data_IF_280663861531
#
_entry.id   IF_280663861531
#
_cell.length_a   1.000
_cell.length_b   1.000
_cell.length_c   1.000
_cell.angle_alpha   90.00
_cell.angle_beta   90.00
_cell.angle_gamma   90.00
#
_symmetry.space_group_name_H-M   'P 1'
#
loop_
_entity.id
_entity.type
_entity.pdbx_description
1 polymer ?
#
# COMPACT_ATOMS: atom_id res chain seq x y z
N UNK A 1 26.51 11.32 -0.84
CA UNK A 1 26.84 10.12 -0.55
C UNK A 1 25.68 9.18 -0.84
N UNK A 2 25.85 8.49 -1.26
CA UNK A 2 24.92 7.28 -2.42
C UNK A 2 24.31 6.30 -1.29
N UNK A 3 22.51 6.39 -1.72
CA UNK A 3 21.69 5.83 -0.74
C UNK A 3 22.12 4.27 -1.23
N UNK A 4 22.03 3.44 -0.68
CA UNK A 4 22.08 1.98 -0.56
C UNK A 4 21.33 0.97 0.26
N UNK A 5 20.90 -0.03 0.05
CA UNK A 5 19.95 -1.23 0.52
C UNK A 5 20.81 -1.15 2.50
N UNK A 6 22.17 -1.47 1.97
CA UNK A 6 23.14 -1.90 3.48
C UNK A 6 22.77 -0.64 4.03
N UNK A 7 22.68 0.89 3.73
CA UNK A 7 22.90 1.56 4.31
C UNK A 7 21.56 1.89 5.30
N UNK A 8 20.41 1.81 4.56
CA UNK A 8 18.97 2.04 4.74
C UNK A 8 18.98 1.21 6.26
N UNK A 9 19.31 -0.25 6.25
CA UNK A 9 19.01 -1.67 7.19
C UNK A 9 20.42 -0.75 8.19
N UNK A 10 21.49 -0.41 7.77
CA UNK A 10 21.70 0.07 8.81
C UNK A 10 21.68 0.82 9.81
N UNK A 11 20.66 2.02 9.32
CA UNK A 11 20.48 3.60 9.76
C UNK A 11 19.26 3.00 10.70
N UNK A 12 17.95 1.99 10.21
CA UNK A 12 17.11 1.14 10.77
C UNK A 12 17.40 0.06 12.08
N UNK A 13 18.93 -0.62 11.70
CA UNK A 13 19.55 -0.96 13.13
C UNK A 13 19.91 -0.21 14.38
N UNK A 14 20.69 0.72 13.92
CA UNK A 14 20.86 1.91 14.66
C UNK A 14 19.54 2.96 15.57
N UNK A 15 18.77 3.19 14.83
CA UNK A 15 17.13 3.46 15.51
C UNK A 15 16.43 2.39 16.54
N UNK A 16 16.60 0.90 15.89
CA UNK A 16 16.15 -0.03 16.89
C UNK A 16 16.97 -0.12 18.06
N UNK A 17 18.52 -0.13 18.06
CA UNK A 17 19.06 0.14 19.19
C UNK A 17 19.04 1.06 19.91
N UNK A 18 19.00 1.81 19.58
CA UNK A 18 18.68 3.32 20.14
C UNK A 18 17.56 3.97 21.01
N UNK A 19 16.33 3.06 20.36
CA UNK A 19 15.21 2.63 20.86
C UNK A 19 15.05 1.47 22.03
N UNK A 20 16.28 0.18 21.98
CA UNK A 20 15.85 -0.31 22.73
C UNK A 20 17.18 0.11 24.23
N UNK A 21 17.77 0.70 23.67
CA UNK A 21 18.76 1.78 24.82
C UNK A 21 18.04 2.28 25.69
N UNK A 22 16.87 3.63 25.20
CA UNK A 22 16.08 4.07 25.92
C UNK A 22 15.05 3.88 26.73
N UNK A 23 14.79 2.18 27.07
CA UNK A 23 14.27 1.45 28.32
C UNK A 23 12.80 1.74 27.75
N UNK A 24 12.29 1.60 26.16
CA UNK A 24 11.22 1.15 25.74
C UNK A 24 11.10 -0.10 25.91
N UNK A 25 9.72 -0.28 26.67
CA UNK A 25 9.23 -1.88 26.55
C UNK A 25 9.29 -2.88 24.91
N UNK A 26 10.16 -3.00 24.57
CA UNK A 26 10.49 -3.12 22.88
C UNK A 26 11.29 -4.85 23.27
N UNK A 27 10.45 -5.45 22.59
CA UNK A 27 10.98 -6.63 22.69
C UNK A 27 11.50 -7.48 21.27
N UNK A 28 11.16 -6.93 19.78
CA UNK A 28 11.92 -6.90 18.74
C UNK A 28 11.39 -5.82 18.15
N UNK A 29 12.81 -5.93 16.85
CA UNK A 29 12.48 -4.97 15.73
C UNK A 29 13.36 -5.70 14.61
N UNK A 30 11.97 -5.67 13.12
CA UNK A 30 12.55 -6.10 12.22
C UNK A 30 12.42 -5.31 11.02
N UNK A 31 12.56 -5.60 9.95
CA UNK A 31 12.37 -4.74 8.73
C UNK A 31 11.32 -6.10 7.55
N UNK A 32 10.17 -5.07 6.70
CA UNK A 32 9.91 -5.41 5.81
C UNK A 32 9.64 -4.40 4.57
N UNK A 33 8.97 -4.72 3.87
CA UNK A 33 8.86 -4.52 2.75
C UNK A 33 10.28 -4.22 1.81
N UNK A 34 10.24 -3.15 1.08
CA UNK A 34 11.32 -3.24 -0.09
C UNK A 34 12.73 -3.45 0.04
N UNK A 35 13.07 -2.51 1.35
CA UNK A 35 14.58 -3.00 2.16
C UNK A 35 14.61 -4.00 2.48
N UNK A 36 14.03 -4.72 2.60
CA UNK A 36 13.70 -6.33 3.04
C UNK A 36 14.13 -6.98 1.90
N UNK A 37 13.11 -7.56 0.52
CA UNK A 37 13.11 -7.24 -0.55
C UNK A 37 13.55 -7.49 -1.74
N UNK A 38 13.58 -6.29 -2.01
CA UNK A 38 13.78 -5.70 -3.29
C UNK A 38 14.74 -4.77 -3.48
N UNK A 39 14.65 -3.30 -4.55
CA UNK A 39 15.56 -2.60 -5.18
C UNK A 39 14.63 -1.27 -3.70
N UNK A 40 15.49 -0.97 -3.06
CA UNK A 40 14.56 -0.28 -2.06
C UNK A 40 14.50 1.58 -2.68
N UNK A 41 15.37 1.80 -3.38
CA UNK A 41 14.62 3.36 -4.22
C UNK A 41 13.64 3.01 -5.41
N UNK A 42 13.22 4.29 -5.59
CA UNK A 42 12.35 4.32 -6.75
C UNK A 42 12.60 6.21 -6.43
N UNK A 43 12.97 6.48 -7.95
CA UNK A 43 13.10 7.86 -7.82
C UNK A 43 14.18 8.57 -7.01
N UNK A 44 15.38 7.73 -6.43
CA UNK A 44 16.08 8.20 -5.40
C UNK A 44 15.51 8.30 -4.43
N UNK A 45 14.04 7.89 -4.45
CA UNK A 45 14.07 8.31 -2.92
C UNK A 45 13.35 6.59 -1.95
N UNK A 46 13.46 6.61 -0.42
CA UNK A 46 13.20 5.30 -0.33
C UNK A 46 12.23 5.59 1.17
N UNK A 47 11.20 4.54 1.76
CA UNK A 47 10.84 4.49 2.79
C UNK A 47 11.58 3.35 3.69
N UNK A 48 11.63 3.14 4.17
CA UNK A 48 11.71 1.79 5.36
C UNK A 48 10.81 1.32 6.39
N UNK A 49 10.25 0.28 5.86
CA UNK A 49 9.45 -0.28 6.60
C UNK A 49 10.09 -1.24 8.22
N UNK A 50 10.12 -0.64 9.49
CA UNK A 50 10.59 -0.74 10.46
C UNK A 50 9.03 -1.42 10.91
N UNK A 51 9.05 -2.29 11.77
CA UNK A 51 8.21 -2.75 12.72
C UNK A 51 8.92 -3.33 14.00
N UNK A 52 8.22 -2.65 14.97
CA UNK A 52 8.77 -2.78 16.11
C UNK A 52 7.59 -2.76 17.52
N UNK A 53 8.12 -4.44 18.08
CA UNK A 53 6.86 -4.85 18.88
C UNK A 53 7.29 -4.63 20.21
N UNK A 54 6.33 -4.43 21.29
CA UNK A 54 6.01 -3.94 22.48
C UNK A 54 5.49 -4.86 22.83
N UNK A 55 5.87 -4.73 24.49
CA UNK A 55 5.48 -5.70 25.48
C UNK A 55 4.13 -5.62 25.73
N UNK A 56 3.95 -4.24 25.40
CA UNK A 56 2.72 -3.54 26.04
C UNK A 56 1.59 -2.88 24.70
N UNK A 57 0.57 -2.67 24.54
CA UNK A 57 0.24 -1.79 23.54
C UNK A 57 0.60 -0.57 23.26
N UNK A 58 1.45 -0.05 22.37
CA UNK A 58 1.83 1.00 21.89
C UNK A 58 0.57 2.64 21.97
N UNK A 59 1.01 3.59 22.18
CA UNK A 59 -0.03 4.72 22.59
C UNK A 59 -0.23 4.69 20.93
N UNK A 60 0.96 4.89 19.83
CA UNK A 60 0.52 5.07 18.60
C UNK A 60 0.95 3.99 17.61
N UNK A 61 -0.02 3.63 16.83
CA UNK A 61 0.47 2.50 15.59
C UNK A 61 1.44 2.85 14.56
N UNK A 62 1.76 4.30 14.49
CA UNK A 62 2.58 4.59 12.87
C UNK A 62 3.21 5.40 13.24
N UNK A 63 4.49 5.61 13.09
CA UNK A 63 5.39 7.15 13.29
C UNK A 63 6.34 6.98 12.38
N UNK A 64 6.46 8.04 11.57
CA UNK A 64 7.42 8.44 10.65
C UNK A 64 8.47 9.22 11.00
N UNK A 65 10.03 8.85 10.68
CA UNK A 65 11.03 9.42 11.29
C UNK A 65 11.99 9.80 9.88
N UNK A 66 11.74 11.27 9.76
CA UNK A 66 12.56 11.69 8.00
C UNK A 66 14.13 11.56 8.78
N UNK A 67 15.24 10.99 7.60
CA UNK A 67 15.87 10.72 7.98
C UNK A 67 16.55 11.50 6.82
N UNK A 68 15.98 11.92 5.71
CA UNK A 68 16.83 12.96 4.80
C UNK A 68 14.89 13.62 4.11
N UNK A 69 15.44 14.32 3.23
CA UNK A 69 14.08 15.14 2.31
C UNK A 69 13.66 13.65 1.84
N UNK A 70 13.99 12.77 1.64
CA UNK A 70 14.01 11.66 0.60
C UNK A 70 13.77 10.25 1.43
N UNK A 71 14.32 10.30 2.32
CA UNK A 71 14.28 8.98 2.95
C UNK A 71 13.74 9.24 4.60
N UNK A 72 12.79 8.13 4.76
CA UNK A 72 12.50 7.92 5.80
C UNK A 72 11.73 7.02 6.25
N UNK A 73 12.22 6.41 7.86
CA UNK A 73 11.37 5.12 8.74
C UNK A 73 10.33 5.03 8.42
N UNK A 74 9.17 4.29 8.11
CA UNK A 74 7.94 4.07 8.35
C UNK A 74 7.78 2.80 9.48
N UNK A 75 7.68 3.59 10.59
CA UNK A 75 7.39 2.42 11.49
C UNK A 75 6.39 2.31 12.14
N UNK A 76 5.90 0.77 12.13
CA UNK A 76 5.05 0.19 12.69
C UNK A 76 5.24 -0.28 14.23
N UNK A 77 4.29 -0.22 14.99
CA UNK A 77 4.14 -0.44 16.25
C UNK A 77 3.20 -1.73 16.51
N UNK A 78 3.84 -2.94 16.96
CA UNK A 78 2.53 -3.79 17.82
C UNK A 78 3.05 -4.16 19.11
N UNK A 79 1.73 -4.57 19.24
CA UNK A 79 1.78 -4.91 21.04
C UNK A 79 2.42 -6.68 20.70
N UNK A 80 2.64 -7.32 21.64
CA UNK A 80 3.17 -9.17 21.68
C UNK A 80 1.80 -9.72 21.61
N UNK A 81 0.91 -9.35 21.99
CA UNK A 81 -0.79 -9.68 21.87
C UNK A 81 -0.75 -9.98 20.41
N UNK A 82 -0.38 -9.25 19.22
CA UNK A 82 -0.88 -9.10 17.65
C UNK A 82 -0.11 -10.35 17.01
N UNK A 83 0.61 -11.19 18.08
CA UNK A 83 1.24 -12.55 17.66
C UNK A 83 0.74 -13.83 18.01
N UNK A 84 -0.39 -13.60 19.11
CA UNK A 84 -0.90 -14.50 19.84
C UNK A 84 -1.59 -15.61 19.31
N UNK A 85 -2.04 -15.58 17.80
CA UNK A 85 -2.49 -16.61 16.47
C UNK A 85 -2.27 -16.20 15.38
N UNK A 86 -0.59 -17.13 15.49
CA UNK A 86 0.54 -17.13 14.16
C UNK A 86 -0.06 -17.62 13.11
N UNK A 87 -1.15 -18.71 13.35
CA UNK A 87 -2.08 -19.62 11.96
C UNK A 87 -3.22 -18.49 11.26
N UNK A 88 -3.79 -17.37 11.96
CA UNK A 88 -3.93 -16.49 11.24
C UNK A 88 -3.25 -15.44 10.65
N UNK A 89 -2.00 -15.03 10.89
CA UNK A 89 -1.45 -14.16 10.75
C UNK A 89 -0.92 -14.57 9.23
N UNK A 90 -0.75 -15.71 9.19
CA UNK A 90 -0.10 -16.27 8.07
C UNK A 90 -1.16 -16.50 6.83
N UNK A 91 -2.45 -16.46 7.08
CA UNK A 91 -3.83 -16.49 6.09
C UNK A 91 -4.16 -14.79 6.14
N UNK A 92 -3.55 -13.98 6.70
CA UNK A 92 -3.46 -12.72 6.79
C UNK A 92 -3.34 -12.13 5.37
N UNK A 93 -3.62 -11.24 4.72
CA UNK A 93 -3.55 -10.74 2.93
C UNK A 93 -1.76 -10.03 2.85
N UNK A 94 -2.04 -9.06 3.97
CA UNK A 94 -0.59 -8.39 4.18
C UNK A 94 0.50 -8.75 4.98
N UNK A 95 -0.19 -9.09 6.37
CA UNK A 95 0.76 -9.44 7.24
C UNK A 95 1.34 -10.55 7.41
N UNK A 96 0.71 -11.66 6.33
CA UNK A 96 1.31 -13.27 6.16
C UNK A 96 2.47 -13.03 4.86
N UNK A 97 2.69 -12.29 4.13
CA UNK A 97 4.02 -12.55 3.18
C UNK A 97 4.67 -11.59 3.72
N UNK A 98 4.31 -9.96 4.73
CA UNK A 98 4.90 -9.56 5.41
C UNK A 98 6.39 -10.25 6.55
N UNK A 99 5.55 -11.43 7.04
CA UNK A 99 6.20 -12.01 8.08
C UNK A 99 7.28 -13.26 7.40
N UNK A 100 6.66 -13.41 6.39
CA UNK A 100 7.30 -14.51 5.62
C UNK A 100 8.67 -14.38 5.58
N UNK A 101 9.41 -13.10 5.15
CA UNK A 101 10.60 -13.12 4.90
C UNK A 101 11.36 -12.01 5.71
N UNK A 102 10.90 -11.46 6.88
CA UNK A 102 11.66 -10.17 7.29
C UNK A 102 12.84 -10.46 7.69
N UNK A 103 13.91 -9.08 7.42
CA UNK A 103 14.76 -9.00 8.08
C UNK A 103 15.06 -8.74 9.88
N UNK A 104 15.70 -9.24 10.35
CA UNK A 104 15.63 -9.73 11.92
C UNK A 104 16.88 -8.20 12.12
N UNK A 105 16.60 -7.82 12.74
CA UNK A 105 17.30 -6.52 13.58
C UNK A 105 17.87 -6.74 14.99
N UNK A 106 16.65 -6.88 15.94
CA UNK A 106 16.87 -7.58 17.57
C UNK A 106 15.68 -7.83 17.90
N UNK A 107 16.10 -9.20 18.43
CA UNK A 107 14.98 -10.30 18.92
C UNK A 107 15.79 -10.95 20.16
N UNK A 108 16.20 -10.13 20.93
CA UNK A 108 17.11 -10.84 22.06
C UNK A 108 16.56 -12.20 22.79
N UNK A 109 15.00 -11.75 22.93
CA UNK A 109 14.16 -13.04 23.70
C UNK A 109 13.83 -14.02 22.62
N UNK A 110 14.34 -13.97 21.64
CA UNK A 110 13.69 -14.91 20.23
C UNK A 110 12.18 -14.64 19.80
N UNK A 111 11.47 -13.86 20.94
CA UNK A 111 9.96 -13.36 20.92
C UNK A 111 9.37 -14.12 19.08
N UNK A 112 10.20 -12.65 18.43
CA UNK A 112 9.73 -12.78 16.85
C UNK A 112 10.15 -13.90 16.13
N UNK A 113 11.10 -14.34 16.43
CA UNK A 113 11.53 -15.74 15.52
C UNK A 113 10.63 -16.67 15.71
N UNK A 114 10.51 -17.06 17.00
CA UNK A 114 9.04 -18.02 17.38
C UNK A 114 7.52 -17.85 16.90
N UNK A 115 6.95 -16.47 17.01
CA UNK A 115 6.09 -15.94 16.74
C UNK A 115 5.73 -16.32 14.90
N UNK A 116 7.04 -16.10 14.23
CA UNK A 116 7.54 -15.88 12.78
C UNK A 116 7.69 -17.36 12.32
N UNK A 117 8.00 -18.40 13.00
CA UNK A 117 8.15 -19.72 12.72
C UNK A 117 6.85 -20.21 12.31
N UNK A 118 5.66 -19.59 13.59
CA UNK A 118 4.42 -20.12 13.44
C UNK A 118 3.69 -19.49 12.17
N UNK A 119 3.86 -18.50 12.07
CA UNK A 119 2.96 -17.74 10.58
C UNK A 119 3.53 -18.35 9.09
N UNK A 120 5.06 -18.54 9.07
CA UNK A 120 5.85 -19.21 7.49
C UNK A 120 5.65 -20.46 7.80
N UNK A 121 4.98 -21.16 8.97
CA UNK A 121 5.23 -22.86 8.59
C UNK A 121 3.90 -23.19 7.59
N UNK A 122 4.80 -24.14 6.07
CA UNK A 122 3.98 -24.37 5.26
C UNK A 122 3.14 -23.05 4.50
N UNK A 123 3.90 -21.93 4.64
CA UNK A 123 3.55 -20.72 3.94
C UNK A 123 2.62 -20.83 2.48
N UNK A 124 3.45 -21.64 1.40
CA UNK A 124 2.96 -21.68 -0.32
C UNK A 124 1.99 -22.65 -0.42
N UNK A 125 1.76 -23.71 0.70
CA UNK A 125 0.54 -24.46 0.54
C UNK A 125 -0.55 -23.61 -0.19
N UNK A 126 -1.23 -24.26 -1.11
CA UNK A 126 -2.36 -24.28 -1.96
C UNK A 126 -3.57 -23.53 -1.29
N UNK A 127 -4.03 -24.16 -0.12
CA UNK A 127 -4.95 -24.05 0.62
C UNK A 127 -4.37 -22.42 1.77
N UNK A 128 -3.46 -22.44 1.67
CA UNK A 128 -3.16 -21.07 2.53
C UNK A 128 -3.12 -19.56 1.53
N UNK A 129 -2.43 -20.13 0.53
CA UNK A 129 -2.14 -18.83 -0.88
C UNK A 129 -3.76 -18.53 -1.30
N UNK A 130 -4.33 -19.37 -1.53
CA UNK A 130 -6.18 -19.03 -1.88
C UNK A 130 -6.46 -18.20 -0.49
N UNK A 131 -6.23 -18.57 0.53
CA UNK A 131 -7.22 -18.39 1.75
C UNK A 131 -6.81 -16.29 1.76
N UNK A 132 -5.30 -16.37 1.18
CA UNK A 132 -5.43 -15.04 1.05
C UNK A 132 -5.75 -14.10 0.07
N UNK A 133 -5.59 -14.96 -0.84
CA UNK A 133 -6.41 -14.25 -2.01
C UNK A 133 -7.98 -14.10 -1.99
N UNK A 134 -8.92 -14.89 -1.07
CA UNK A 134 -9.94 -14.77 -0.58
C UNK A 134 -10.25 -13.74 -0.02
N UNK A 135 -9.01 -13.09 1.27
CA UNK A 135 -9.29 -12.20 1.78
C UNK A 135 -9.21 -10.94 1.69
N UNK A 136 -8.34 -10.80 0.34
CA UNK A 136 -8.24 -9.81 -0.68
C UNK A 136 -9.45 -9.65 -1.10
N UNK A 137 -10.26 -10.51 -2.09
CA UNK A 137 -11.95 -10.39 -2.50
C UNK A 137 -12.50 -10.09 -1.66
N UNK A 138 -12.55 -10.47 -0.38
CA UNK A 138 -13.74 -10.10 0.46
C UNK A 138 -13.47 -8.84 1.01
N UNK A 139 -12.19 -8.17 0.98
CA UNK A 139 -12.08 -6.79 1.20
C UNK A 139 -12.36 -6.10 0.29
N UNK A 140 -12.87 -6.64 -0.63
CA UNK A 140 -13.15 -5.59 -2.44
C UNK A 140 -14.88 -5.57 -2.29
N UNK A 141 -14.98 -6.60 -2.00
CA UNK A 141 -16.15 -6.97 -1.85
C UNK A 141 -16.98 -6.35 -0.93
N UNK A 142 -16.66 -5.68 0.41
CA UNK A 142 -16.57 -5.06 1.79
C UNK A 142 -16.30 -3.23 1.20
N UNK A 143 -15.79 -3.30 0.23
CA UNK A 143 -15.47 -1.91 -0.21
C UNK A 143 -16.26 -1.49 -1.10
N UNK A 144 -17.32 -1.95 -2.45
CA UNK A 144 -17.93 -2.21 -3.08
C UNK A 144 -19.13 -2.26 -2.27
N UNK A 145 -19.67 -3.14 -0.87
CA UNK A 145 -20.90 -2.79 -0.50
C UNK A 145 -21.08 -1.15 0.44
N UNK A 146 -19.89 -0.57 0.82
CA UNK A 146 -19.91 0.07 1.43
C UNK A 146 -20.08 1.45 0.18
N UNK A 147 -19.84 1.51 -0.87
CA UNK A 147 -20.50 2.26 -2.26
C UNK A 147 -22.02 2.62 -2.61
N UNK A 148 -22.85 1.41 -2.09
CA UNK A 148 -24.04 1.24 -1.67
C UNK A 148 -25.03 1.96 -0.59
N UNK A 149 -24.02 2.14 0.10
CA UNK A 149 -24.35 2.40 1.56
C UNK A 149 -24.03 3.76 2.01
N UNK A 150 -23.32 4.61 1.16
CA UNK A 150 -22.52 5.50 2.41
C UNK A 150 -22.18 6.18 1.26
N UNK A 151 -21.72 7.91 1.28
CA UNK A 151 -21.01 8.19 0.41
C UNK A 151 -19.27 8.79 0.23
N UNK A 152 -18.52 7.61 0.57
CA UNK A 152 -17.40 6.90 0.74
C UNK A 152 -16.63 7.30 -0.74
N UNK A 153 -17.19 7.68 -2.05
CA UNK A 153 -16.38 7.90 -3.29
C UNK A 153 -15.73 8.86 -2.70
N UNK A 154 -14.23 9.05 -3.91
CA UNK A 154 -14.11 7.78 -4.40
C UNK A 154 -13.21 6.39 -3.78
N UNK A 155 -13.20 7.34 -2.58
CA UNK A 155 -12.14 5.82 -1.38
C UNK A 155 -12.61 4.59 -1.53
N UNK A 156 -13.23 4.08 -1.36
CA UNK A 156 -14.00 2.61 -1.43
C UNK A 156 -14.13 1.96 -2.86
N UNK A 157 -14.34 3.06 -3.69
CA UNK A 157 -14.07 2.80 -5.02
C UNK A 157 -12.64 2.07 -5.59
N UNK A 158 -11.50 2.97 -5.17
CA UNK A 158 -10.36 2.46 -5.30
C UNK A 158 -9.74 1.43 -4.06
N UNK A 159 -10.40 1.48 -3.29
CA UNK A 159 -9.68 0.46 -2.39
C UNK A 159 -10.49 -0.92 -2.62
N UNK A 160 -11.80 -1.18 -3.54
CA UNK A 160 -12.50 -2.21 -4.06
C UNK A 160 -11.49 -2.80 -5.16
N UNK A 161 -11.50 -1.79 -6.21
CA UNK A 161 -10.12 -2.06 -7.19
C UNK A 161 -8.31 -2.40 -6.86
N UNK A 162 -8.22 -2.27 -5.89
CA UNK A 162 -6.96 -2.39 -5.24
C UNK A 162 -6.88 -3.86 -5.09
N UNK A 163 -7.94 -4.09 -4.12
CA UNK A 163 -7.82 -5.38 -3.55
C UNK A 163 -8.67 -6.51 -4.66
N UNK A 164 -9.22 -5.93 -5.15
CA UNK A 164 -9.82 -6.72 -6.27
C UNK A 164 -8.20 -7.66 -7.13
N UNK A 165 -7.48 -6.71 -7.93
CA UNK A 165 -6.59 -6.69 -8.00
C UNK A 165 -5.66 -7.50 -7.38
N UNK A 166 -5.28 -7.37 -6.14
CA UNK A 166 -4.23 -7.73 -5.28
C UNK A 166 -4.99 -9.38 -5.39
N UNK A 167 -6.02 -9.77 -5.01
CA UNK A 167 -6.91 -11.09 -5.04
C UNK A 167 -6.26 -12.29 -5.61
N UNK A 168 -6.14 -11.69 -6.89
CA UNK A 168 -5.45 -11.80 -8.42
C UNK A 168 -3.83 -12.32 -7.75
N UNK A 169 -2.77 -11.03 -7.88
CA UNK A 169 -2.14 -10.65 -7.80
C UNK A 169 -0.76 -11.54 -6.49
N UNK A 170 -1.86 -11.86 -5.46
CA UNK A 170 -1.66 -12.08 -4.23
C UNK A 170 -0.86 -13.94 -4.25
N UNK A 171 -1.91 -14.43 -5.84
CA UNK A 171 -1.46 -16.14 -5.83
C UNK A 171 -0.22 -16.05 -6.19
N UNK A 172 0.57 -14.77 -7.24
CA UNK A 172 2.11 -15.70 -7.72
C UNK A 172 3.91 -14.72 -6.76
N UNK A 173 2.93 -13.68 -6.34
CA UNK A 173 3.89 -13.17 -5.47
C UNK A 173 3.30 -12.46 -4.14
N UNK A 174 4.02 -11.33 -3.33
CA UNK A 174 3.51 -10.36 -2.68
C UNK A 174 2.76 -9.68 -2.96
N UNK A 175 1.67 -9.31 -1.88
CA UNK A 175 0.70 -8.41 -2.59
C UNK A 175 1.14 -6.66 -3.04
N UNK A 176 0.62 -6.05 -4.23
CA UNK A 176 1.10 -4.87 -4.01
C UNK A 176 0.70 -3.56 -3.08
N UNK A 177 1.60 -2.73 -3.46
CA UNK A 177 1.53 -1.82 -2.26
C UNK A 177 1.88 -0.28 -2.72
N UNK A 178 1.63 1.13 -2.20
CA UNK A 178 2.53 1.95 -2.20
C UNK A 178 3.03 2.43 -3.99
N UNK A 179 3.88 2.79 -4.08
CA UNK A 179 4.36 3.83 -5.46
C UNK A 179 4.44 2.54 -6.40
N UNK A 180 4.92 1.17 -6.02
CA UNK A 180 4.90 0.32 -7.15
C UNK A 180 4.15 -0.24 -7.51
N UNK A 181 2.69 -0.01 -6.85
CA UNK A 181 1.36 -1.01 -7.04
C UNK A 181 1.07 -1.52 -8.11
N UNK A 182 1.03 -0.44 -9.61
CA UNK A 182 0.56 -1.12 -10.74
C UNK A 182 1.44 -1.76 -11.59
N UNK A 183 3.04 -1.75 -11.25
CA UNK A 183 3.80 -2.36 -11.60
C UNK A 183 4.07 -3.61 -10.92
N UNK A 184 3.76 -4.12 -9.49
CA UNK A 184 3.73 -5.04 -9.06
C UNK A 184 2.51 -6.01 -9.56
N UNK A 185 0.94 -5.45 -9.52
CA UNK A 185 0.04 -6.00 -10.13
C UNK A 185 -0.05 -6.62 -11.97
N UNK A 186 0.88 -5.82 -12.28
CA UNK A 186 1.47 -5.87 -13.90
C UNK A 186 1.91 -7.32 -13.88
N UNK A 187 3.06 -7.40 -13.25
CA UNK A 187 4.12 -8.51 -13.03
C UNK A 187 3.91 -9.81 -12.34
N UNK A 188 2.78 -9.44 -11.40
CA UNK A 188 2.18 -10.92 -10.64
C UNK A 188 0.99 -11.82 -11.47
N UNK A 189 0.42 -10.34 -12.12
CA UNK A 189 -1.00 -10.99 -13.13
C UNK A 189 -0.31 -11.72 -14.10
N UNK A 190 0.34 -11.24 -15.15
CA UNK A 190 1.34 -11.81 -15.82
C UNK A 190 2.03 -13.12 -15.29
N UNK A 191 2.77 -13.25 -14.19
CA UNK A 191 3.31 -14.83 -13.60
C UNK A 191 2.08 -15.31 -13.50
N UNK A 192 1.06 -15.35 -13.16
CA UNK A 192 -0.11 -15.72 -13.11
C UNK A 192 -0.58 -16.78 -14.22
N UNK A 193 -0.63 -16.11 -15.52
CA UNK A 193 -0.98 -16.34 -16.64
C UNK A 193 -2.44 -15.79 -16.92
N UNK A 194 -2.51 -14.18 -16.06
CA UNK A 194 -4.12 -13.75 -16.17
C UNK A 194 -3.82 -12.02 -16.46
N UNK A 195 -2.89 -11.86 -17.24
CA UNK A 195 -2.35 -10.42 -17.35
C UNK A 195 -3.73 -9.71 -17.74
N UNK A 196 -4.99 -9.97 -18.19
CA UNK A 196 -6.58 -9.23 -18.34
C UNK A 196 -7.12 -8.48 -17.09
N UNK A 197 -6.16 -9.36 -15.56
CA UNK A 197 -6.38 -8.69 -14.59
C UNK A 197 -6.38 -7.16 -14.35
N UNK A 198 -4.53 -6.74 -14.98
CA UNK A 198 -4.17 -5.61 -15.22
C UNK A 198 -4.67 -4.79 -15.58
N UNK A 199 -5.10 -5.64 -16.40
CA UNK A 199 -5.68 -4.36 -18.05
C UNK A 199 -7.02 -3.83 -17.86
N UNK A 200 -7.71 -4.67 -16.51
CA UNK A 200 -9.15 -4.72 -16.27
C UNK A 200 -8.84 -3.30 -15.14
N UNK A 201 -7.79 -3.71 -14.39
CA UNK A 201 -7.88 -2.61 -13.46
C UNK A 201 -7.44 -1.52 -13.91
N UNK A 202 -7.06 -1.08 -14.92
CA UNK A 202 -6.15 0.01 -15.54
C UNK A 202 -7.85 0.68 -16.32
N UNK A 203 -8.40 -0.12 -16.56
CA UNK A 203 -9.64 0.43 -17.20
C UNK A 203 -10.74 0.91 -16.23
N UNK A 204 -10.70 0.42 -14.99
CA UNK A 204 -11.32 0.71 -13.65
C UNK A 204 -10.98 2.31 -13.81
N UNK A 205 -9.82 2.00 -13.56
CA UNK A 205 -9.29 4.04 -13.53
C UNK A 205 -9.35 4.86 -14.37
N UNK A 206 -9.63 4.46 -15.69
CA UNK A 206 -9.63 4.74 -17.03
C UNK A 206 -8.19 5.50 -17.15
N UNK A 207 -7.32 4.28 -16.98
CA UNK A 207 -5.87 4.48 -17.17
C UNK A 207 -5.56 5.58 -18.65
N UNK A 208 -6.11 5.30 -20.01
CA UNK A 208 -5.68 5.93 -20.93
C UNK A 208 -6.12 7.45 -20.89
N UNK A 209 -7.01 7.89 -20.16
CA UNK A 209 -7.08 9.48 -20.08
C UNK A 209 -5.48 10.69 -19.87
N UNK A 210 -5.09 9.13 -18.74
CA UNK A 210 -3.08 9.83 -18.46
C UNK A 210 -2.45 10.35 -19.71
N UNK A 211 -2.24 9.65 -21.06
CA UNK A 211 -2.06 10.31 -21.86
C UNK A 211 -2.24 11.85 -22.56
N UNK A 212 -3.32 12.17 -21.88
CA UNK A 212 -3.92 14.09 -22.46
C UNK A 212 -3.59 14.65 -21.10
N UNK A 213 -2.55 14.26 -19.84
CA UNK A 213 -2.31 15.16 -18.76
C UNK A 213 -1.20 15.45 -19.23
N UNK A 214 -1.18 16.83 -18.73
CA UNK A 214 0.49 17.18 -18.58
C UNK A 214 0.90 17.12 -17.10
N UNK A 215 1.53 16.18 -17.00
CA UNK A 215 1.92 15.71 -15.96
C UNK A 215 2.65 16.66 -14.87
N UNK A 216 3.27 17.38 -14.82
CA UNK A 216 3.58 17.87 -14.35
C UNK A 216 3.19 18.90 -13.96
N UNK A 217 2.25 19.92 -14.08
CA UNK A 217 0.30 20.30 -13.71
C UNK A 217 -0.18 19.67 -12.76
N UNK A 218 -0.38 18.51 -13.12
CA UNK A 218 -0.99 17.17 -12.39
C UNK A 218 -0.41 17.04 -10.83
N UNK A 219 1.00 16.98 -10.89
CA UNK A 219 1.59 16.50 -10.03
C UNK A 219 1.95 17.69 -8.90
N UNK A 220 2.25 18.95 -9.42
CA UNK A 220 1.95 20.56 -8.80
C UNK A 220 0.48 20.53 -8.58
N UNK A 221 -0.13 20.25 -8.27
CA UNK A 221 -1.46 20.15 -8.18
C UNK A 221 -1.93 19.38 -6.57
N UNK A 222 -1.72 17.77 -7.18
CA UNK A 222 -1.49 17.14 -5.95
C UNK A 222 -0.24 17.62 -4.54
N UNK A 223 1.10 18.33 -4.97
CA UNK A 223 1.74 18.67 -4.24
C UNK A 223 1.33 19.82 -3.56
N UNK A 224 0.71 20.54 -3.88
CA UNK A 224 -0.35 22.15 -3.28
C UNK A 224 -1.17 21.31 -2.47
N UNK A 225 -1.77 20.25 -2.81
CA UNK A 225 -2.94 19.41 -1.77
C UNK A 225 -2.48 18.97 -0.59
N UNK A 226 -1.48 17.69 -0.76
CA UNK A 226 -0.71 17.12 0.22
C UNK A 226 0.41 18.71 1.28
N UNK A 227 0.62 19.34 1.03
CA UNK A 227 1.28 20.95 1.56
C UNK A 227 -0.03 21.27 2.46
N UNK A 228 -0.65 21.62 2.12
CA UNK A 228 -1.97 22.15 2.80
C UNK A 228 -2.44 21.07 3.71
N UNK A 229 -2.43 19.70 3.54
CA UNK A 229 -2.90 18.53 4.34
C UNK A 229 -1.41 18.25 5.56
N UNK A 230 -0.69 18.67 5.06
CA UNK A 230 0.84 18.70 6.28
C UNK A 230 0.79 19.65 7.05
N UNK A 231 0.12 20.86 6.44
CA UNK A 231 -0.14 22.27 7.48
C UNK A 231 -0.91 21.80 8.72
N UNK A 232 -1.77 21.07 8.59
CA UNK A 232 -2.94 20.68 9.06
C UNK A 232 -1.95 19.99 10.65
N UNK A 233 -1.30 19.07 10.23
CA UNK A 233 -0.77 18.60 11.44
C UNK A 233 -0.74 17.50 11.85
N UNK A 234 -0.40 16.75 12.63
CA UNK A 234 -1.29 15.59 13.20
C UNK A 234 -1.14 14.35 12.74
N UNK A 235 -0.99 13.98 11.59
CA UNK A 235 -1.45 12.92 11.06
C UNK A 235 -0.07 12.20 10.61
N UNK A 236 0.72 11.31 10.94
CA UNK A 236 1.88 10.72 10.46
C UNK A 236 1.91 10.83 8.49
N UNK A 237 0.58 10.36 8.34
CA UNK A 237 0.54 10.33 6.56
C UNK A 237 1.03 11.51 5.73
N UNK A 238 0.58 12.40 6.35
CA UNK A 238 1.21 14.14 5.77
C UNK A 238 2.52 14.89 5.81
N UNK A 239 3.37 13.63 6.69
CA UNK A 239 4.44 14.45 6.83
C UNK A 239 5.60 15.03 5.82
N UNK A 240 6.12 15.57 5.64
CA UNK A 240 7.27 16.37 4.79
C UNK A 240 7.73 15.45 3.87
N UNK A 241 8.20 14.10 4.41
CA UNK A 241 9.07 13.33 3.82
C UNK A 241 8.48 12.68 2.96
N UNK A 242 7.30 12.65 2.88
CA UNK A 242 6.37 11.46 2.12
C UNK A 242 5.70 11.64 1.01
N UNK A 243 5.96 13.76 1.06
CA UNK A 243 5.64 14.23 -0.48
C UNK A 243 6.43 14.11 -1.32
N UNK A 244 7.99 14.64 -0.81
CA UNK A 244 8.99 13.98 -1.74
C UNK A 244 9.45 12.52 -1.85
N UNK A 245 8.94 11.44 -1.66
CA UNK A 245 8.99 10.42 -1.25
C UNK A 245 7.91 9.87 -3.01
N UNK A 246 6.57 10.00 -2.26
CA UNK A 246 6.00 9.94 -3.28
C UNK A 246 6.03 10.44 -5.11
N UNK A 247 6.60 11.98 -4.80
CA UNK A 247 6.78 12.83 -5.69
C UNK A 247 8.15 12.02 -6.64
N UNK A 248 8.88 11.66 -5.96
CA UNK A 248 10.02 11.02 -6.74
C UNK A 248 10.16 9.92 -7.63
N UNK A 249 9.13 9.35 -6.82
CA UNK A 249 8.98 7.88 -7.80
C UNK A 249 7.74 8.22 -8.24
N UNK A 250 6.75 9.12 -8.47
CA UNK A 250 5.83 9.51 -9.74
C UNK A 250 6.36 9.85 -10.81
N UNK A 251 7.73 11.07 -10.26
CA UNK A 251 8.24 11.13 -11.90
C UNK A 251 9.50 10.49 -12.23
N UNK A 252 9.70 9.90 -11.55
CA UNK A 252 10.68 8.51 -12.22
C UNK A 252 9.69 7.22 -12.98
N UNK A 253 8.31 7.36 -12.46
CA UNK A 253 8.21 6.33 -13.34
C UNK A 253 7.49 6.68 -14.44
N UNK A 254 6.61 8.05 -14.51
CA UNK A 254 6.21 9.32 -15.86
C UNK A 254 7.66 9.62 -16.96
N UNK A 255 8.74 9.57 -16.38
CA UNK A 255 9.75 9.45 -17.14
C UNK A 255 10.50 8.23 -17.39
N UNK A 256 10.53 7.29 -17.01
CA UNK A 256 10.20 5.76 -17.38
C UNK A 256 9.17 5.53 -18.24
N UNK A 257 8.25 6.38 -18.71
CA UNK A 257 7.38 6.09 -19.69
C UNK A 257 6.35 5.31 -19.18
N UNK A 258 6.03 5.15 -18.21
CA UNK A 258 4.96 4.57 -17.58
C UNK A 258 3.99 5.22 -16.51
N UNK A 259 3.37 6.86 -17.41
CA UNK A 259 2.99 7.64 -16.54
C UNK A 259 1.47 6.99 -15.72
N UNK A 260 0.69 5.97 -16.62
CA UNK A 260 -0.36 4.97 -16.13
C UNK A 260 -0.06 4.53 -14.41
N UNK A 261 1.29 4.29 -14.42
CA UNK A 261 1.68 3.51 -13.26
C UNK A 261 1.46 4.44 -12.04
N UNK A 262 1.28 5.65 -11.78
CA UNK A 262 1.30 6.41 -11.25
C UNK A 262 0.03 7.15 -10.37
N UNK A 263 -0.83 6.51 -11.32
CA UNK A 263 -2.50 6.36 -11.26
C UNK A 263 -3.30 6.55 -10.09
N UNK A 264 -3.51 5.00 -9.85
CA UNK A 264 -4.00 5.22 -8.14
C UNK A 264 -2.98 5.21 -6.98
N UNK A 265 -1.72 4.96 -6.87
CA UNK A 265 -0.93 5.86 -5.60
C UNK A 265 -1.26 7.28 -5.72
N UNK A 266 -1.47 8.05 -6.73
CA UNK A 266 -1.70 9.56 -6.83
C UNK A 266 -3.26 9.81 -6.35
N UNK A 267 -4.35 8.98 -6.98
CA UNK A 267 -5.68 8.92 -6.42
C UNK A 267 -5.37 9.04 -5.29
N UNK A 268 -4.93 7.66 -4.43
CA UNK A 268 -5.30 7.30 -3.20
C UNK A 268 -4.73 8.37 -2.46
N UNK A 269 -3.55 9.07 -2.36
CA UNK A 269 -2.91 9.80 -1.49
C UNK A 269 -3.27 11.32 -1.47
N UNK A 270 -3.98 11.66 -2.92
CA UNK A 270 -5.03 12.38 -2.87
C UNK A 270 -5.67 13.11 -1.92
N UNK A 271 -6.97 11.75 -2.38
CA UNK A 271 -8.14 12.03 -1.64
C UNK A 271 -7.80 11.49 -0.17
N UNK A 272 -6.92 11.14 0.25
CA UNK A 272 -6.96 11.35 1.64
C UNK A 272 -6.55 12.56 2.15
N UNK A 273 -5.25 13.16 1.46
CA UNK A 273 -5.09 14.82 1.90
C UNK A 273 -6.20 16.01 1.41
N UNK A 274 -7.50 15.74 0.72
CA UNK A 274 -8.68 16.31 0.34
C UNK A 274 -9.33 16.09 1.71
N UNK A 275 -9.23 14.61 2.42
CA UNK A 275 -10.88 14.35 3.35
C UNK A 275 -9.88 15.06 4.78
N UNK A 276 -8.61 15.06 4.77
CA UNK A 276 -8.12 15.61 6.14
C UNK A 276 -8.11 17.43 5.60
N UNK A 277 -8.38 17.53 5.12
CA UNK A 277 -8.92 19.53 4.50
C UNK A 277 -9.97 19.58 5.45
N UNK A 278 -9.95 21.20 5.83
CA UNK A 278 -11.19 21.72 6.50
C UNK A 278 -12.06 21.93 5.35
N UNK A 279 -13.35 21.72 5.91
CA UNK A 279 -14.47 22.34 4.73
C UNK A 279 -14.69 23.83 4.64
N UNK A 280 -13.57 24.80 3.86
CA UNK A 280 -13.47 25.82 4.16
C UNK A 280 -13.55 26.81 3.06
N UNK A 281 -13.47 28.05 2.82
CA UNK A 281 -13.02 28.63 1.99
C UNK A 281 -11.92 28.68 1.13
N UNK A 282 -10.88 28.57 2.02
CA UNK A 282 -9.60 28.79 2.08
C UNK A 282 -8.69 27.47 1.32
N UNK A 283 -9.38 25.90 1.38
CA UNK A 283 -9.00 25.11 1.07
C UNK A 283 -9.86 24.41 -0.09
N UNK A 284 -10.57 25.54 -0.99
CA UNK A 284 -11.88 24.88 -1.93
C UNK A 284 -11.26 25.07 -3.17
N UNK A 285 -10.05 25.78 -3.25
CA UNK A 285 -9.61 25.78 -4.50
C UNK A 285 -8.75 24.33 -4.43
N UNK A 286 -8.24 23.44 -3.67
CA UNK A 286 -7.29 22.15 -3.66
C UNK A 286 -8.75 20.93 -4.10
N UNK A 287 -9.77 21.27 -3.56
CA UNK A 287 -11.23 20.43 -4.00
C UNK A 287 -11.53 21.09 -5.16
N UNK A 288 -11.79 21.76 -5.59
CA UNK A 288 -11.43 21.88 -7.31
C UNK A 288 -10.97 21.27 -7.95
N UNK A 289 -9.72 21.39 -7.76
CA UNK A 289 -8.59 20.88 -8.22
C UNK A 289 -9.03 19.16 -8.54
N UNK A 290 -8.73 18.78 -7.04
CA UNK A 290 -9.01 17.55 -7.51
C UNK A 290 -10.82 16.91 -7.81
N UNK A 291 -11.52 17.63 -7.82
CA UNK A 291 -12.86 17.35 -8.27
C UNK A 291 -12.82 17.36 -10.35
N UNK A 292 -11.78 18.22 -10.36
CA UNK A 292 -11.48 18.35 -11.94
C UNK A 292 -10.83 17.14 -12.25
N UNK A 293 -9.87 16.58 -11.77
CA UNK A 293 -9.21 15.93 -11.71
C UNK A 293 -9.53 14.80 -12.42
N UNK A 294 -11.14 13.97 -11.45
CA UNK A 294 -11.85 13.14 -11.26
C UNK A 294 -13.10 13.40 -12.31
N UNK A 295 -13.14 14.33 -13.07
CA UNK A 295 -13.98 14.65 -14.04
C UNK A 295 -13.34 14.37 -14.96
N UNK A 296 -12.14 14.33 -15.47
CA UNK A 296 -11.40 13.68 -16.47
C UNK A 296 -11.66 12.12 -16.72
N UNK A 297 -11.14 11.56 -15.64
CA UNK A 297 -11.20 10.55 -14.98
C UNK A 297 -12.44 9.62 -15.47
N UNK A 298 -13.55 10.47 -15.18
CA UNK A 298 -15.07 9.63 -15.40
C UNK A 298 -14.74 9.06 -14.10
N UNK A 299 -14.51 9.72 -12.99
CA UNK A 299 -14.76 9.04 -11.51
C UNK A 299 -15.50 10.05 -10.60
N UNK A 300 -16.37 10.88 -11.11
CA UNK A 300 -16.98 11.73 -10.21
C UNK A 300 -18.23 11.01 -9.86
N UNK A 301 -18.56 11.17 -8.33
CA UNK A 301 -19.49 10.36 -7.70
C UNK A 301 -20.87 10.50 -8.85
N UNK A 302 -21.23 11.41 -9.86
CA UNK A 302 -22.54 11.53 -10.61
C UNK A 302 -22.54 10.41 -11.95
N UNK A 303 -20.99 9.96 -12.02
CA UNK A 303 -20.56 9.46 -13.25
C UNK A 303 -20.76 7.83 -12.51
N UNK A 304 -21.01 7.62 -11.63
CA UNK A 304 -20.93 5.95 -11.00
C UNK A 304 -21.04 4.91 -11.74
N UNK A 305 -22.51 4.91 -11.95
CA UNK A 305 -23.10 4.15 -12.47
C UNK A 305 -22.56 2.97 -13.60
N UNK A 306 -22.13 3.67 -14.58
CA UNK A 306 -21.30 2.38 -15.90
C UNK A 306 -19.79 1.95 -14.47
N UNK A 307 -18.86 2.23 -13.99
CA UNK A 307 -17.95 2.34 -12.84
C UNK A 307 -17.87 1.20 -12.16
N UNK A 308 -19.43 1.15 -11.39
CA UNK A 308 -19.96 0.33 -10.82
C UNK A 308 -19.97 -1.07 -11.18
N UNK A 309 -20.70 -0.96 -12.30
CA UNK A 309 -21.10 -2.16 -12.94
C UNK A 309 -19.68 -2.57 -13.96
N UNK A 310 -18.97 -2.19 -14.23
CA UNK A 310 -17.49 -2.59 -14.52
C UNK A 310 -16.69 -3.44 -13.20
N UNK A 311 -16.74 -2.16 -12.35
CA UNK A 311 -16.39 -3.45 -11.08
C UNK A 311 -16.55 -4.14 -10.11
N UNK A 312 -17.75 -4.64 -10.62
CA UNK A 312 -18.42 -5.81 -10.13
C UNK A 312 -18.26 -6.81 -11.30
N UNK A 313 -18.08 -6.69 -12.62
CA UNK A 313 -17.82 -7.30 -13.55
C UNK A 313 -16.39 -8.34 -13.09
N UNK A 314 -15.37 -6.94 -13.16
CA UNK A 314 -14.25 -7.26 -12.20
C UNK A 314 -14.30 -8.33 -11.38
N UNK A 315 -15.03 -7.37 -10.23
CA UNK A 315 -14.74 -8.66 -8.79
C UNK A 315 -15.09 -9.86 -9.31
N UNK A 316 -16.13 -10.47 -10.07
CA UNK A 316 -16.38 -11.68 -10.81
C UNK A 316 -15.96 -12.70 -11.29
N UNK A 317 -14.93 -11.90 -12.26
CA UNK A 317 -13.87 -12.31 -13.61
C UNK A 317 -12.73 -13.00 -12.45
N UNK A 318 -12.39 -11.87 -11.47
CA UNK A 318 -11.27 -12.17 -10.05
C UNK A 318 -11.66 -13.56 -9.08
N UNK A 319 -12.86 -13.66 -8.75
CA UNK A 319 -13.46 -15.04 -8.26
C UNK A 319 -13.35 -16.17 -9.32
N UNK A 320 -13.98 -16.15 -10.52
CA UNK A 320 -13.43 -17.22 -11.38
C UNK A 320 -12.21 -17.44 -11.58
N UNK A 321 -10.99 -16.91 -11.69
CA UNK A 321 -9.63 -16.79 -11.83
C UNK A 321 -9.22 -17.41 -10.25
N UNK A 322 -9.70 -17.54 -9.20
CA UNK A 322 -9.07 -17.91 -7.58
C UNK A 322 -9.70 -19.35 -7.47
N UNK A 323 -11.03 -19.62 -8.16
CA UNK A 323 -12.06 -20.55 -7.96
C UNK A 323 -10.64 -22.04 -9.46
N UNK A 324 -10.96 -21.54 -10.33
CA UNK A 324 -9.84 -22.07 -11.38
C UNK A 324 -8.45 -22.46 -10.67
N UNK A 325 -8.16 -21.67 -10.09
CA UNK A 325 -6.33 -22.15 -9.02
C UNK A 325 -6.36 -22.86 -8.43
N UNK A 326 -7.54 -22.51 -7.81
CA UNK A 326 -7.94 -23.63 -6.68
C UNK A 326 -7.66 -25.19 -7.27
N UNK A 327 -8.81 -24.48 -7.92
CA UNK A 327 -9.03 -26.37 -8.23
C UNK A 327 -7.73 -27.26 -9.06
N UNK A 328 -7.00 -25.76 -9.97
CA UNK A 328 -5.59 -26.38 -10.74
C UNK A 328 -4.58 -27.14 -9.75
N UNK A 329 -4.47 -26.14 -8.73
CA UNK A 329 -3.71 -26.46 -7.46
C UNK A 329 -4.30 -27.68 -5.89
N UNK A 330 -5.24 -28.19 -6.18
CA UNK A 330 -6.13 -28.69 -5.44
C UNK A 330 -5.83 -28.54 -3.93
N UNK A 331 -6.45 -27.41 -3.99
CA UNK A 331 -6.90 -26.34 -2.40
C UNK A 331 -8.40 -25.95 -2.49
#
# INVERSE_FOLDING_TARGET
MRITREKLIQLAQQEVERRAGAGQALLSGYLIGSAAHAEPLLGGAADVDLVLIHTETPPHQTEIVPLSDVVHLDITHHSAAFYDQPTQLRVDPWWGPALSEPVFLFDPQHFFERAQAGARGQFHRPDRAIARAQAFLLHARRAQQRLLEDSCWPQAYLEAAMEGANAAACLAGPPAAGRRLALTIERNTATLGAPEVFAAFQRLLNAEAVTTWRIPDVLSAWARAFDAASAQGGDPCFQPARRNYHLAGFQALAEAGRPEAILWPLLHTWDQAIRSLPRVPSTAAYRSAWEALLAQLGLLPTESGLRLDELEAFLDHVDFILEKWAHDNGA
#
